data_IF_300901987152
#
_entry.id   IF_300901987152
#
_cell.length_a   1.000
_cell.length_b   1.000
_cell.length_c   1.000
_cell.angle_alpha   90.00
_cell.angle_beta   90.00
_cell.angle_gamma   90.00
#
_symmetry.space_group_name_H-M   'P 1'
#
loop_
_entity.id
_entity.type
_entity.pdbx_description
1 polymer ?
#
# COMPACT_ATOMS: atom_id res chain seq x y z
N UNK A 1 -27.84 29.79 22.31
CA UNK A 1 -26.88 29.06 21.16
C UNK A 1 -26.18 27.95 21.55
N UNK A 2 -26.00 26.80 22.00
CA UNK A 2 -25.48 26.17 22.57
C UNK A 2 -24.53 24.86 21.67
N UNK A 3 -23.30 25.55 21.69
CA UNK A 3 -21.99 24.65 21.11
C UNK A 3 -21.96 23.52 21.50
N UNK A 4 -22.28 22.50 20.94
CA UNK A 4 -22.48 21.10 21.27
C UNK A 4 -21.17 20.90 20.10
N UNK A 5 -20.00 20.73 20.60
CA UNK A 5 -18.52 20.20 19.92
C UNK A 5 -18.73 18.91 20.55
N UNK A 6 -19.90 17.95 19.61
CA UNK A 6 -19.31 16.71 19.61
C UNK A 6 -18.33 16.29 19.43
N UNK A 7 -17.44 15.39 20.47
CA UNK A 7 -16.11 14.91 20.06
C UNK A 7 -16.23 13.97 19.18
N UNK A 8 -15.41 14.53 17.90
CA UNK A 8 -15.94 13.66 16.65
C UNK A 8 -15.16 12.39 16.85
N UNK A 9 -15.93 11.33 16.83
CA UNK A 9 -15.16 10.32 17.00
C UNK A 9 -13.71 9.60 15.86
N UNK A 10 -12.84 9.48 16.71
CA UNK A 10 -11.58 9.34 16.44
C UNK A 10 -11.49 7.78 16.01
N UNK A 11 -10.67 7.50 14.91
CA UNK A 11 -9.84 6.37 14.47
C UNK A 11 -8.56 6.17 13.98
N UNK A 12 -7.63 5.18 15.08
CA UNK A 12 -6.44 4.98 15.11
C UNK A 12 -5.92 4.54 14.00
N UNK A 13 -5.50 5.14 12.73
CA UNK A 13 -4.26 4.19 11.46
C UNK A 13 -2.87 3.65 11.84
N UNK A 14 -3.21 2.86 12.21
CA UNK A 14 -2.03 2.41 12.01
C UNK A 14 -0.98 2.23 10.08
N UNK A 15 0.07 2.61 10.31
CA UNK A 15 0.67 3.09 9.08
C UNK A 15 2.63 3.19 9.08
N UNK A 16 2.96 3.15 8.35
CA UNK A 16 4.88 3.70 7.91
C UNK A 16 4.87 4.99 7.88
N UNK A 17 5.96 5.84 8.22
CA UNK A 17 6.20 7.36 7.79
C UNK A 17 7.50 7.31 7.19
N UNK A 18 7.32 6.80 5.55
CA UNK A 18 7.74 6.56 4.53
C UNK A 18 7.54 7.42 3.38
N UNK A 19 8.35 8.05 2.50
CA UNK A 19 8.38 8.87 1.48
C UNK A 19 7.57 8.01 0.17
N UNK A 20 6.11 7.61 -0.28
CA UNK A 20 6.20 6.61 -1.41
C UNK A 20 5.18 7.19 -2.44
N UNK A 21 5.16 8.66 -2.56
CA UNK A 21 4.48 9.23 -4.08
C UNK A 21 3.95 8.11 -4.88
N UNK A 22 2.83 8.19 -5.94
CA UNK A 22 1.50 9.29 -4.67
C UNK A 22 1.21 8.35 -4.14
N UNK A 23 1.16 7.12 -3.51
CA UNK A 23 0.63 6.76 -2.26
C UNK A 23 0.79 6.98 -0.80
N UNK A 24 1.42 8.03 -0.69
CA UNK A 24 1.56 8.39 0.79
C UNK A 24 2.82 9.37 0.50
N UNK A 25 2.74 10.36 1.09
CA UNK A 25 3.88 11.22 1.65
C UNK A 25 4.49 10.88 2.71
N UNK A 26 5.98 10.65 3.20
CA UNK A 26 6.23 11.42 4.76
C UNK A 26 5.64 12.44 5.29
N UNK A 27 5.45 11.99 6.51
CA UNK A 27 5.12 13.38 7.87
C UNK A 27 6.32 14.41 7.87
N UNK A 28 6.00 15.82 7.60
CA UNK A 28 6.71 16.61 8.51
C UNK A 28 6.56 17.14 9.70
N UNK A 29 5.19 16.99 9.85
CA UNK A 29 4.85 17.15 11.25
C UNK A 29 4.42 15.95 12.35
N UNK A 30 4.77 14.91 12.18
CA UNK A 30 4.25 13.84 12.70
C UNK A 30 2.13 13.25 12.77
N UNK A 31 1.63 14.42 11.56
CA UNK A 31 0.21 14.42 11.65
C UNK A 31 -0.27 14.09 10.36
N UNK A 32 0.79 15.07 9.26
CA UNK A 32 -0.15 15.47 8.32
C UNK A 32 0.78 14.50 7.06
N UNK A 33 -0.04 14.10 6.26
CA UNK A 33 0.01 13.27 5.09
C UNK A 33 -0.41 13.52 3.91
N UNK A 34 0.20 13.31 2.38
CA UNK A 34 -0.68 13.73 1.23
C UNK A 34 -0.23 12.29 0.49
N UNK A 35 -0.88 11.86 -0.42
CA UNK A 35 -1.07 10.82 -1.48
C UNK A 35 -2.22 10.08 -1.54
N UNK A 36 -2.86 9.01 -2.07
CA UNK A 36 -3.51 8.14 -2.48
C UNK A 36 -4.58 7.95 -0.87
N UNK A 37 -3.70 7.09 -0.35
CA UNK A 37 -4.25 6.82 0.91
C UNK A 37 -4.59 7.41 2.33
N UNK A 38 -4.05 8.52 2.21
CA UNK A 38 -4.45 9.88 3.68
C UNK A 38 -6.11 9.84 3.11
N UNK A 39 -6.02 10.60 1.24
CA UNK A 39 -6.97 10.95 0.91
C UNK A 39 -8.18 10.22 0.82
N UNK A 40 -7.99 8.98 0.18
CA UNK A 40 -8.79 7.99 0.53
C UNK A 40 -9.52 7.24 2.04
N UNK A 41 -8.27 7.61 2.82
CA UNK A 41 -8.59 7.08 4.28
C UNK A 41 -9.98 8.12 5.08
N UNK A 42 -9.39 9.42 4.82
CA UNK A 42 -10.39 10.90 5.05
C UNK A 42 -11.42 10.55 4.36
N UNK A 43 -11.57 10.63 2.81
CA UNK A 43 -12.97 10.18 2.60
C UNK A 43 -13.83 8.97 2.72
N UNK A 44 -13.40 8.14 3.22
CA UNK A 44 -13.87 6.70 3.92
C UNK A 44 -14.36 6.81 5.30
N UNK A 45 -13.40 7.90 6.34
CA UNK A 45 -13.80 7.90 7.31
C UNK A 45 -14.91 9.34 7.97
N UNK A 46 -14.78 10.03 6.97
CA UNK A 46 -15.81 11.21 6.71
C UNK A 46 -17.14 10.59 6.67
N UNK A 47 -17.70 9.24 5.68
CA UNK A 47 -19.24 8.53 5.59
C UNK A 47 -18.78 8.19 7.48
N UNK A 48 -18.67 7.87 7.89
CA UNK A 48 -18.34 7.40 9.05
C UNK A 48 -18.25 8.38 10.50
N UNK A 49 -18.81 9.25 9.84
CA UNK A 49 -18.34 10.81 10.77
C UNK A 49 -17.53 10.80 11.76
N UNK A 50 -16.22 10.31 11.33
CA UNK A 50 -15.07 9.90 12.09
C UNK A 50 -13.73 10.77 11.87
N UNK A 51 -13.07 10.94 12.69
CA UNK A 51 -11.88 12.11 12.12
C UNK A 51 -10.67 10.62 12.57
N UNK A 52 -9.48 10.93 11.17
CA UNK A 52 -8.02 10.07 10.99
C UNK A 52 -7.33 10.48 12.26
N UNK A 53 -6.79 9.52 12.59
CA UNK A 53 -5.51 9.74 13.64
C UNK A 53 -4.46 8.77 13.25
N UNK A 54 -3.32 9.23 12.59
CA UNK A 54 -1.87 8.54 12.06
C UNK A 54 -1.48 7.41 13.63
N UNK A 55 -1.34 6.49 13.23
CA UNK A 55 -0.41 6.05 14.10
C UNK A 55 1.15 5.50 13.61
N UNK A 56 2.19 6.69 13.57
CA UNK A 56 3.21 5.94 12.96
C UNK A 56 3.52 4.59 13.55
N UNK A 57 4.25 3.52 12.72
CA UNK A 57 4.75 2.59 12.97
C UNK A 57 5.88 1.62 11.86
N UNK A 58 6.65 1.15 12.89
CA UNK A 58 7.66 0.38 11.99
C UNK A 58 6.64 -0.87 10.98
N UNK A 59 7.20 -1.07 9.66
CA UNK A 59 6.19 -2.16 9.04
C UNK A 59 6.01 -3.24 9.95
N UNK A 60 6.22 -4.19 10.12
CA UNK A 60 6.71 -4.97 11.59
C UNK A 60 5.03 -5.30 12.56
N UNK A 61 5.16 -3.60 12.83
CA UNK A 61 4.61 -3.37 13.97
C UNK A 61 3.15 -3.19 13.65
N UNK A 62 2.48 -2.76 12.51
CA UNK A 62 1.47 -2.40 12.39
C UNK A 62 0.65 -3.25 11.96
N UNK A 63 0.06 -4.27 12.26
CA UNK A 63 -0.23 -5.82 12.72
C UNK A 63 -0.48 -5.98 14.14
N UNK A 64 0.65 -5.72 14.54
CA UNK A 64 0.72 -6.24 15.93
C UNK A 64 -0.24 -4.51 16.82
N UNK A 65 0.01 -3.45 16.38
CA UNK A 65 -0.21 -2.10 16.92
C UNK A 65 -2.04 -2.38 17.31
N UNK A 66 -2.09 -3.16 15.84
CA UNK A 66 -4.17 -3.45 15.82
C UNK A 66 -4.61 -4.36 16.60
N UNK A 67 -3.67 -5.45 17.24
CA UNK A 67 -3.81 -6.83 17.73
C UNK A 67 -4.29 -6.08 19.00
N UNK A 68 -2.71 -5.27 19.78
CA UNK A 68 -2.88 -4.56 21.21
C UNK A 68 -4.22 -3.45 21.18
N UNK A 69 -4.47 -3.24 20.48
CA UNK A 69 -5.23 -1.91 20.46
C UNK A 69 -4.42 -0.91 20.74
N UNK A 70 -3.55 -0.44 20.61
CA UNK A 70 -2.60 0.91 20.40
C UNK A 70 -3.07 1.22 19.08
N UNK A 71 -3.90 0.50 17.72
CA UNK A 71 -4.49 1.30 17.06
C UNK A 71 -6.07 0.55 16.62
N UNK A 72 -6.61 1.15 15.64
CA UNK A 72 -8.02 0.52 15.65
C UNK A 72 -7.79 -0.59 14.35
N UNK A 73 -7.72 -0.11 13.11
CA UNK A 73 -6.80 -0.59 11.90
C UNK A 73 -5.74 -0.26 11.82
N UNK A 74 -5.14 -1.12 10.58
CA UNK A 74 -4.07 -0.65 9.95
C UNK A 74 -4.58 -0.38 8.21
N UNK A 75 -3.97 0.63 7.96
CA UNK A 75 -4.06 1.25 6.36
C UNK A 75 -3.24 1.89 6.08
N UNK A 76 -2.53 0.67 4.98
CA UNK A 76 -0.74 1.36 4.50
C UNK A 76 -0.36 0.26 3.81
N UNK A 77 -1.12 0.24 2.32
CA UNK A 77 -0.82 -0.52 1.37
C UNK A 77 -0.91 -2.37 1.54
N UNK A 78 -1.78 -2.34 2.60
CA UNK A 78 -1.80 -3.80 3.17
C UNK A 78 -2.41 -4.76 2.36
N UNK A 79 -1.68 -5.71 1.60
CA UNK A 79 -1.55 -6.58 0.95
C UNK A 79 -2.62 -7.97 1.35
N UNK A 80 -3.55 -8.11 1.45
CA UNK A 80 -4.53 -8.99 1.55
C UNK A 80 -4.38 -10.74 1.48
N UNK A 81 -3.14 -10.97 2.07
CA UNK A 81 -2.59 -12.12 2.25
C UNK A 81 -3.27 -13.14 3.11
N UNK A 82 -3.14 -14.54 2.87
CA UNK A 82 -3.67 -15.89 4.33
C UNK A 82 -3.03 -15.30 5.15
N UNK A 83 -1.88 -15.54 5.46
CA UNK A 83 -0.84 -15.13 6.32
C UNK A 83 -1.63 -13.88 7.55
N UNK A 84 -1.56 -13.08 6.74
CA UNK A 84 -1.84 -12.12 7.46
C UNK A 84 -3.85 -12.03 7.90
N UNK A 85 -4.61 -12.22 6.69
CA UNK A 85 -6.19 -12.72 7.33
C UNK A 85 -6.06 -13.70 8.54
N UNK A 86 -4.99 -14.23 8.93
CA UNK A 86 -5.03 -14.88 10.48
C UNK A 86 -4.84 -14.07 11.50
N UNK A 87 -4.40 -13.29 10.76
CA UNK A 87 -3.65 -12.25 12.05
C UNK A 87 -4.97 -10.95 12.35
N UNK A 88 -5.64 -10.34 11.26
CA UNK A 88 -6.54 -9.34 11.84
C UNK A 88 -7.73 -9.87 10.42
N UNK A 89 -8.61 -9.22 10.70
CA UNK A 89 -9.83 -9.32 9.49
C UNK A 89 -9.95 -7.96 8.77
N UNK A 90 -9.81 -8.48 7.34
CA UNK A 90 -9.99 -7.53 6.49
C UNK A 90 -10.93 -7.07 5.79
N UNK A 91 -11.28 -5.38 5.61
CA UNK A 91 -12.40 -5.17 4.87
C UNK A 91 -12.45 -5.80 3.61
N UNK A 92 -13.46 -5.40 2.88
CA UNK A 92 -13.41 -5.39 1.30
C UNK A 92 -12.07 -4.43 0.94
N UNK A 93 -11.63 -4.74 -0.33
CA UNK A 93 -10.34 -4.13 -0.71
C UNK A 93 -10.76 -2.61 -1.22
N UNK A 94 -10.03 -1.65 -1.12
CA UNK A 94 -10.15 -0.67 -1.54
C UNK A 94 -9.27 0.04 -2.92
N UNK A 95 -8.35 -1.23 -3.11
CA UNK A 95 -7.74 -1.11 -4.50
C UNK A 95 -6.61 -1.99 -5.14
N UNK A 96 -7.03 -2.44 -5.91
CA UNK A 96 -6.06 -3.33 -6.51
C UNK A 96 -4.59 -2.91 -7.12
N UNK A 97 -3.29 -3.77 -6.96
CA UNK A 97 -2.39 -3.05 -7.92
C UNK A 97 -1.22 -4.90 -7.97
N UNK A 98 -0.51 -4.22 -8.77
CA UNK A 98 0.24 -5.47 -9.33
C UNK A 98 1.87 -5.07 -8.75
N UNK A 99 2.97 -5.90 -9.24
CA UNK A 99 4.58 -6.01 -8.96
C UNK A 99 5.26 -5.23 -9.82
N UNK A 100 6.06 -4.38 -9.84
CA UNK A 100 6.58 -4.08 -10.83
C UNK A 100 8.10 -4.42 -10.28
N UNK A 101 9.17 -4.65 -11.38
CA UNK A 101 10.50 -4.59 -11.08
C UNK A 101 11.33 -3.18 -11.60
N UNK A 102 11.79 -2.45 -10.86
CA UNK A 102 12.72 -1.25 -11.33
C UNK A 102 13.98 -1.55 -11.44
N UNK A 103 14.74 -1.35 -12.25
CA UNK A 103 16.49 -1.29 -12.21
C UNK A 103 16.64 -0.29 -13.04
N UNK A 104 17.94 0.06 -12.92
CA UNK A 104 18.34 1.10 -13.52
C UNK A 104 18.46 1.54 -15.22
N UNK A 105 18.85 3.00 -15.37
CA UNK A 105 17.85 3.05 -17.03
C UNK A 105 18.82 2.30 -18.27
N UNK A 106 19.96 2.25 -18.14
CA UNK A 106 20.89 1.44 -18.82
C UNK A 106 20.81 0.23 -18.63
N UNK A 107 20.12 -0.75 -17.56
CA UNK A 107 20.20 -2.10 -17.41
C UNK A 107 19.32 -2.97 -18.35
N UNK A 108 19.87 -4.16 -18.88
CA UNK A 108 19.06 -4.21 -20.67
C UNK A 108 17.89 -5.70 -19.75
N UNK A 109 17.45 -5.54 -18.60
CA UNK A 109 16.50 -6.78 -18.00
C UNK A 109 15.33 -6.00 -18.48
N UNK A 110 14.01 -7.10 -19.49
CA UNK A 110 13.09 -6.91 -19.17
C UNK A 110 12.12 -8.37 -19.29
N UNK A 111 13.11 -9.32 -18.34
CA UNK A 111 11.67 -10.45 -17.79
C UNK A 111 12.75 -11.08 -16.56
N UNK A 112 11.50 -11.81 -16.06
CA UNK A 112 12.44 -12.74 -14.99
C UNK A 112 13.73 -13.88 -15.23
N UNK A 113 13.53 -13.72 -16.17
CA UNK A 113 14.66 -15.29 -17.27
C UNK A 113 16.12 -14.45 -17.46
N UNK A 114 15.75 -13.26 -17.51
CA UNK A 114 16.94 -12.64 -17.40
C UNK A 114 17.48 -11.83 -16.18
N UNK A 115 17.44 -12.29 -15.05
CA UNK A 115 17.52 -11.71 -13.91
C UNK A 115 18.70 -12.75 -12.96
N UNK A 116 19.19 -13.38 -13.60
CA UNK A 116 20.00 -14.64 -12.74
C UNK A 116 21.20 -14.13 -12.75
N UNK A 117 21.66 -13.89 -11.33
CA UNK A 117 22.87 -13.66 -10.73
C UNK A 117 22.70 -11.97 -10.09
N UNK A 118 21.42 -11.31 -10.99
CA UNK A 118 21.17 -10.32 -9.83
C UNK A 118 20.76 -10.37 -8.83
N UNK A 119 20.78 -9.11 -8.03
CA UNK A 119 20.44 -8.44 -6.19
C UNK A 119 19.37 -7.47 -6.60
N UNK A 120 18.37 -8.71 -6.32
CA UNK A 120 16.82 -8.02 -6.23
C UNK A 120 16.42 -7.77 -5.00
N UNK A 121 16.10 -6.43 -4.72
CA UNK A 121 15.53 -5.70 -3.37
C UNK A 121 14.23 -5.87 -3.58
N UNK A 122 13.71 -5.88 -2.00
CA UNK A 122 12.26 -5.46 -1.83
C UNK A 122 12.33 -5.58 -0.20
N UNK A 123 10.88 -5.33 0.15
CA UNK A 123 10.29 -4.74 1.71
C UNK A 123 10.32 -6.32 1.92
N UNK A 124 11.05 -6.27 3.43
CA UNK A 124 11.07 -8.22 4.24
C UNK A 124 9.11 -8.55 4.38
N UNK A 125 8.85 -9.98 4.38
CA UNK A 125 7.68 -10.36 4.86
C UNK A 125 6.45 -9.24 3.56
N UNK A 126 6.62 -8.34 2.81
CA UNK A 126 5.67 -8.27 1.91
C UNK A 126 5.25 -8.91 0.54
N UNK A 127 4.44 -8.75 -0.33
CA UNK A 127 4.19 -9.50 -1.40
C UNK A 127 5.22 -9.11 -2.15
N UNK A 128 5.58 -8.40 -2.57
CA UNK A 128 7.18 -8.01 -3.35
C UNK A 128 8.55 -8.65 -3.31
N UNK A 129 8.43 -9.11 -2.01
CA UNK A 129 9.60 -9.98 -1.46
C UNK A 129 9.16 -11.30 -2.14
N UNK A 130 8.08 -11.68 -1.64
CA UNK A 130 7.27 -13.35 -2.18
C UNK A 130 7.40 -13.22 -3.43
N UNK A 131 7.35 -12.58 -4.37
CA UNK A 131 6.61 -12.64 -5.84
C UNK A 131 8.72 -12.53 -6.26
N UNK A 132 9.65 -11.76 -5.62
CA UNK A 132 11.14 -11.63 -5.92
C UNK A 132 11.62 -13.31 -5.86
N UNK A 133 11.30 -13.55 -4.69
CA UNK A 133 11.47 -15.36 -4.45
C UNK A 133 11.28 -16.31 -5.57
N UNK A 134 10.49 -15.99 -6.69
CA UNK A 134 10.05 -16.90 -7.30
C UNK A 134 10.79 -16.34 -8.62
N UNK A 135 11.72 -15.24 -8.72
CA UNK A 135 12.72 -15.47 -10.00
C UNK A 135 13.82 -15.93 -9.89
N UNK A 136 13.84 -16.72 -11.29
CA UNK A 136 14.85 -17.79 -11.04
C UNK A 136 16.85 -17.13 -11.12
N UNK A 137 17.39 -17.62 -10.37
CA UNK A 137 18.87 -17.15 -10.05
C UNK A 137 19.19 -15.91 -9.19
N UNK A 138 17.98 -14.98 -8.79
CA UNK A 138 18.40 -13.72 -7.86
C UNK A 138 19.10 -14.13 -6.38
N UNK A 139 19.46 -13.03 -5.94
CA UNK A 139 19.99 -12.79 -4.97
C UNK A 139 18.98 -11.67 -4.43
N UNK A 140 18.51 -12.26 -3.28
CA UNK A 140 17.45 -11.57 -2.59
C UNK A 140 17.89 -10.55 -1.71
N UNK A 141 17.38 -9.46 -1.25
CA UNK A 141 18.15 -8.35 -0.57
C UNK A 141 16.65 -7.82 -0.04
N UNK A 142 16.65 -8.05 1.54
CA UNK A 142 16.00 -7.33 2.62
C UNK A 142 16.22 -6.28 2.95
N UNK A 143 14.47 -5.33 2.86
CA UNK A 143 14.86 -4.00 3.58
C UNK A 143 14.07 -3.85 4.37
N UNK A 144 13.62 -2.89 5.21
CA UNK A 144 12.55 -2.70 6.17
C UNK A 144 13.17 -2.22 7.81
N UNK A 145 14.66 -2.27 8.07
CA UNK A 145 14.85 -1.96 8.91
C UNK A 145 15.02 0.14 9.31
N UNK A 146 14.73 0.35 8.40
CA UNK A 146 14.75 2.28 8.95
C UNK A 146 13.19 2.53 8.25
N UNK A 147 13.60 4.00 8.84
CA UNK A 147 12.91 4.81 8.76
C UNK A 147 11.86 5.66 7.08
N UNK A 148 12.32 5.44 6.03
CA UNK A 148 12.83 5.45 4.82
C UNK A 148 13.18 4.28 4.11
N UNK A 149 12.49 2.88 4.31
CA UNK A 149 12.82 1.67 3.30
C UNK A 149 12.35 2.15 1.95
N UNK A 150 11.93 3.01 1.30
CA UNK A 150 11.74 2.84 0.23
C UNK A 150 12.82 3.69 -0.50
N UNK A 151 12.93 4.68 -0.02
CA UNK A 151 14.53 5.76 -0.56
C UNK A 151 16.04 4.64 0.18
N UNK A 152 15.60 4.10 0.90
CA UNK A 152 16.74 3.09 0.54
C UNK A 152 16.83 2.36 0.02
N UNK A 153 15.65 1.32 -0.86
CA UNK A 153 15.72 0.94 -1.92
C UNK A 153 16.05 1.41 -3.13
N UNK A 154 15.87 2.61 -3.29
CA UNK A 154 15.97 3.77 -4.46
C UNK A 154 17.48 4.07 -4.42
N UNK A 155 18.33 3.88 -3.30
CA UNK A 155 19.91 4.76 -3.25
C UNK A 155 20.87 3.36 -3.29
N UNK A 156 20.24 2.21 -2.19
CA UNK A 156 20.48 1.04 -3.46
C UNK A 156 20.61 0.79 -4.63
N UNK A 157 19.85 1.01 -5.10
CA UNK A 157 19.83 0.49 -6.71
C UNK A 157 20.20 1.65 -7.90
N UNK A 158 19.94 2.99 -7.25
CA UNK A 158 20.65 4.23 -7.58
C UNK A 158 22.78 4.15 -8.07
N UNK A 159 23.27 3.37 -6.45
CA UNK A 159 24.68 3.51 -6.16
C UNK A 159 25.07 2.19 -7.07
N UNK A 160 24.10 0.26 -7.34
CA UNK A 160 24.43 -0.04 -7.34
C UNK A 160 24.78 -1.44 -6.47
N UNK A 161 24.24 -1.01 -5.10
CA UNK A 161 24.64 -1.94 -4.19
C UNK A 161 23.62 -3.56 -4.22
N UNK A 162 22.44 -2.72 -5.35
CA UNK A 162 21.63 -4.19 -5.65
C UNK A 162 21.10 -3.93 -6.92
N UNK A 163 20.64 -4.13 -7.91
CA UNK A 163 20.62 -4.25 -9.79
C UNK A 163 18.88 -3.47 -9.64
N UNK A 164 18.26 -3.88 -9.19
CA UNK A 164 17.02 -3.68 -9.24
C UNK A 164 16.12 -4.09 -7.59
N UNK A 165 14.81 -3.48 -7.71
CA UNK A 165 14.04 -3.55 -6.52
C UNK A 165 11.99 -3.61 -7.20
N UNK A 166 11.64 -4.50 -6.40
CA UNK A 166 10.49 -5.03 -6.48
C UNK A 166 9.58 -4.02 -6.19
N UNK A 167 8.40 -3.61 -6.27
CA UNK A 167 7.66 -2.67 -5.10
C UNK A 167 6.13 -2.65 -6.15
N UNK A 168 5.14 -1.73 -5.62
CA UNK A 168 3.65 -2.26 -6.20
C UNK A 168 3.77 -0.78 -7.63
N UNK A 169 2.97 -1.53 -8.63
CA UNK A 169 2.99 -0.75 -9.78
C UNK A 169 2.85 0.77 -9.97
N UNK A 170 1.81 0.97 -9.10
CA UNK A 170 1.47 2.17 -8.40
C UNK A 170 2.39 3.37 -8.05
N UNK A 171 3.60 2.77 -7.28
CA UNK A 171 4.67 3.50 -7.03
C UNK A 171 6.01 3.27 -8.06
N UNK A 172 6.00 2.34 -8.20
CA UNK A 172 7.15 1.92 -9.93
C UNK A 172 7.02 2.62 -10.91
N UNK A 173 5.67 2.44 -11.65
CA UNK A 173 5.51 3.17 -12.97
C UNK A 173 5.72 4.82 -12.81
N UNK A 174 5.49 5.31 -11.79
CA UNK A 174 5.97 6.90 -11.78
C UNK A 174 7.06 7.20 -11.62
N UNK A 175 7.75 6.42 -10.86
CA UNK A 175 9.31 6.49 -10.52
C UNK A 175 10.12 6.04 -11.49
N UNK A 176 10.03 4.91 -12.60
CA UNK A 176 10.30 5.03 -14.06
C UNK A 176 10.36 5.67 -14.73
N UNK A 177 9.41 6.88 -15.03
CA UNK A 177 8.86 7.67 -15.83
C UNK A 177 9.21 9.24 -15.68
N UNK A 178 9.86 9.46 -13.78
CA UNK A 178 9.76 10.65 -13.54
C UNK A 178 11.08 10.78 -13.42
N UNK A 179 11.71 9.57 -12.48
CA UNK A 179 13.14 9.92 -12.37
C UNK A 179 14.00 9.04 -13.57
N UNK A 180 15.21 9.56 -14.20
CA UNK A 180 16.30 9.41 -15.63
C UNK A 180 16.88 8.66 -14.93
N UNK A 181 17.27 7.75 -13.78
CA UNK A 181 18.33 6.79 -13.45
C UNK A 181 17.45 5.49 -13.63
N UNK A 182 16.13 5.43 -13.40
CA UNK A 182 15.71 4.08 -13.41
C UNK A 182 14.76 4.29 -14.32
N UNK A 183 14.20 2.67 -14.69
CA UNK A 183 13.10 2.19 -15.82
C UNK A 183 12.39 1.23 -15.16
N UNK A 184 11.17 0.91 -15.62
CA UNK A 184 10.41 -0.30 -15.38
C UNK A 184 11.08 -1.55 -16.82
N UNK A 185 11.48 -2.28 -15.63
CA UNK A 185 12.22 -3.59 -16.49
C UNK A 185 11.14 -4.89 -16.51
N UNK A 186 9.85 -4.89 -15.65
CA UNK A 186 8.73 -5.14 -16.28
C UNK A 186 7.89 -5.34 -14.68
N UNK A 187 6.23 -5.81 -14.96
CA UNK A 187 5.28 -5.87 -14.47
C UNK A 187 4.71 -7.11 -14.41
N UNK A 188 4.72 -7.66 -13.41
CA UNK A 188 3.62 -8.91 -13.38
C UNK A 188 2.35 -8.62 -12.17
N UNK A 189 1.13 -8.49 -13.54
CA UNK A 189 -0.02 -8.81 -13.05
C UNK A 189 -0.43 -9.80 -12.43
N UNK A 190 -0.44 -9.53 -10.61
CA UNK A 190 -0.19 -10.10 -9.70
C UNK A 190 -1.89 -10.23 -9.09
N UNK A 191 -2.78 -9.04 -9.57
CA UNK A 191 -3.80 -8.83 -8.95
C UNK A 191 -4.51 -8.60 -7.85
N UNK A 192 -2.87 -8.61 -7.07
CA UNK A 192 -2.99 -8.43 -5.67
C UNK A 192 -3.97 -6.81 -5.16
N UNK A 193 -4.64 -7.43 -3.69
CA UNK A 193 -5.78 -6.25 -3.42
C UNK A 193 -5.24 -5.79 -1.94
N UNK A 194 -5.47 -4.49 -1.69
CA UNK A 194 -5.56 -3.73 -0.59
C UNK A 194 -6.46 -3.83 0.46
N UNK A 195 -6.36 -4.16 1.67
CA UNK A 195 -7.56 -4.05 2.34
C UNK A 195 -7.35 -3.53 3.58
N UNK A 196 -8.19 -2.83 4.69
CA UNK A 196 -7.97 -2.33 5.61
C UNK A 196 -8.16 -3.12 6.94
N UNK A 197 -7.41 -3.62 7.93
CA UNK A 197 -7.09 -5.05 8.54
C UNK A 197 -7.38 -4.09 9.94
N UNK A 198 -8.70 -4.60 10.30
CA UNK A 198 -9.13 -4.26 11.79
C UNK A 198 -8.88 -5.56 12.41
N UNK A 199 -8.85 -5.72 14.16
CA UNK A 199 -8.85 -6.39 15.25
C UNK A 199 -9.78 -7.74 15.04
N UNK A 200 -9.13 -9.18 15.41
CA UNK A 200 -10.03 -9.93 14.94
C UNK A 200 -10.77 -9.76 15.94
N UNK A 201 -12.17 -10.81 15.18
CA UNK A 201 -13.67 -9.99 15.79
C UNK A 201 -13.97 -8.58 16.21
N UNK A 202 -13.54 -7.97 15.34
CA UNK A 202 -13.92 -6.39 15.74
C UNK A 202 -14.79 -6.24 14.23
N UNK A 203 -16.11 -6.72 14.23
CA UNK A 203 -17.32 -7.12 13.33
C UNK A 203 -18.01 -5.56 13.33
N UNK A 204 -18.30 -5.34 13.91
CA UNK A 204 -18.88 -3.93 13.97
C UNK A 204 -18.10 -2.67 13.13
N UNK A 205 -16.66 -2.60 13.44
CA UNK A 205 -15.93 -1.72 12.82
C UNK A 205 -15.54 -1.87 11.54
N UNK A 206 -15.24 -3.48 10.83
CA UNK A 206 -15.63 -3.82 9.49
C UNK A 206 -16.43 -3.73 8.89
N UNK A 207 -17.57 -3.80 9.38
CA UNK A 207 -19.17 -3.48 8.89
C UNK A 207 -19.59 -1.95 8.52
N UNK A 208 -19.06 -1.30 9.25
CA UNK A 208 -19.21 -0.10 9.09
C UNK A 208 -18.02 0.65 8.12
N UNK A 209 -16.59 0.43 8.01
CA UNK A 209 -15.96 0.48 6.69
C UNK A 209 -16.11 0.14 5.65
N UNK A 210 -16.60 -1.04 5.36
CA UNK A 210 -16.98 -2.08 4.19
C UNK A 210 -18.11 -0.71 3.38
N UNK A 211 -19.04 -0.77 4.67
CA UNK A 211 -20.16 -0.05 3.85
C UNK A 211 -19.88 1.26 3.35
N UNK A 212 -18.68 2.08 4.18
CA UNK A 212 -18.04 3.19 3.62
C UNK A 212 -17.61 2.86 2.00
N UNK A 213 -16.39 1.99 2.27
CA UNK A 213 -16.15 1.55 1.05
C UNK A 213 -16.40 1.68 -0.31
N UNK A 214 -17.85 0.33 0.09
CA UNK A 214 -19.03 0.72 -0.96
C UNK A 214 -19.82 2.07 -1.49
N UNK A 215 -19.71 2.91 -0.69
CA UNK A 215 -20.76 4.04 -0.71
C UNK A 215 -19.50 4.93 -1.67
N UNK A 216 -18.19 4.33 -1.18
CA UNK A 216 -17.29 5.87 -2.52
C UNK A 216 -17.13 4.87 -3.71
N UNK A 217 -16.95 3.86 -3.84
CA UNK A 217 -16.75 3.39 -5.30
C UNK A 217 -18.24 3.68 -5.85
N UNK A 218 -19.41 3.20 -5.45
CA UNK A 218 -20.48 3.55 -5.95
C UNK A 218 -21.08 5.16 -6.44
N UNK A 219 -20.41 5.94 -5.79
CA UNK A 219 -20.39 7.65 -6.66
C UNK A 219 -19.57 8.19 -6.82
N UNK A 220 -18.70 7.53 -7.33
CA UNK A 220 -17.32 7.31 -7.83
C UNK A 220 -15.96 8.34 -7.23
N UNK A 221 -16.27 8.71 -5.85
CA UNK A 221 -15.51 9.77 -4.80
C UNK A 221 -14.17 8.92 -5.10
N UNK A 222 -13.56 7.67 -4.24
CA UNK A 222 -12.84 7.46 -4.51
C UNK A 222 -11.54 7.26 -6.01
N UNK A 223 -12.67 6.76 -6.67
CA UNK A 223 -12.35 6.70 -8.41
C UNK A 223 -11.50 8.38 -8.77
N UNK A 224 -12.10 9.52 -8.13
CA UNK A 224 -11.35 10.50 -8.44
C UNK A 224 -10.37 10.66 -7.90
N UNK A 225 -10.23 10.55 -6.17
CA UNK A 225 -9.01 10.10 -5.35
C UNK A 225 -8.24 9.69 -6.24
N UNK A 226 -8.39 7.94 -6.82
CA UNK A 226 -7.65 7.50 -7.64
C UNK A 226 -7.06 8.11 -8.43
N UNK A 227 -7.64 8.54 -9.72
CA UNK A 227 -7.70 9.37 -11.05
C UNK A 227 -6.12 10.91 -10.62
N UNK A 228 -6.76 11.47 -9.61
CA UNK A 228 -5.50 12.67 -9.03
C UNK A 228 -4.14 11.76 -8.53
N UNK A 229 -4.14 10.75 -7.77
CA UNK A 229 -2.77 10.54 -7.55
C UNK A 229 -2.12 9.34 -8.33
N UNK A 230 -3.06 8.68 -9.00
CA UNK A 230 -2.95 7.50 -10.44
C UNK A 230 -2.96 7.95 -11.16
N UNK A 231 -2.70 9.21 -12.39
CA UNK A 231 -3.32 9.12 -13.28
C UNK A 231 -2.68 8.25 -14.69
N UNK A 232 -1.62 7.62 -14.64
CA UNK A 232 -0.79 6.54 -15.05
C UNK A 232 -1.78 5.76 -15.18
N UNK A 233 -2.44 4.94 -14.30
CA UNK A 233 -3.37 3.49 -13.74
C UNK A 233 -4.76 3.52 -14.05
N UNK A 234 -5.33 3.13 -14.83
CA UNK A 234 -6.55 3.18 -14.63
C UNK A 234 -7.09 2.55 -13.27
N UNK A 235 -8.57 3.08 -12.70
CA UNK A 235 -9.24 3.37 -11.52
C UNK A 235 -9.18 0.99 -11.69
N UNK A 236 -8.98 0.49 -10.67
CA UNK A 236 -9.27 -1.01 -10.68
C UNK A 236 -10.24 -1.70 -10.09
N UNK A 237 -11.22 -0.65 -9.12
CA UNK A 237 -12.23 -1.20 -9.00
C UNK A 237 -13.28 -0.73 -9.46
N UNK A 238 -13.66 -0.23 -10.93
CA UNK A 238 -14.29 0.18 -12.01
C UNK A 238 -15.69 -1.48 -12.50
N UNK A 239 -16.65 -1.64 -12.37
CA UNK A 239 -17.44 -2.60 -13.10
C UNK A 239 -17.51 -3.96 -12.17
N UNK A 240 -17.43 -5.04 -12.46
CA UNK A 240 -17.34 -6.16 -12.16
C UNK A 240 -16.91 -6.65 -11.66
N UNK A 241 -15.25 -6.10 -11.12
CA UNK A 241 -14.50 -6.30 -10.33
C UNK A 241 -14.94 -6.66 -8.78
N UNK A 242 -15.58 -6.08 -8.06
CA UNK A 242 -16.37 -6.35 -6.50
C UNK A 242 -17.24 -7.61 -6.79
N UNK A 243 -17.94 -7.95 -7.21
CA UNK A 243 -18.52 -9.10 -7.56
C UNK A 243 -17.54 -10.49 -7.48
N UNK A 244 -16.60 -11.13 -7.44
CA UNK A 244 -15.78 -11.81 -7.48
C UNK A 244 -14.89 -12.30 -5.78
N UNK A 245 -15.86 -11.96 -4.75
CA UNK A 245 -15.19 -12.39 -3.82
C UNK A 245 -16.24 -13.17 -2.43
N UNK A 246 -17.20 -14.03 -3.53
CA UNK A 246 -18.13 -14.61 -2.06
C UNK A 246 -18.80 -15.83 -2.93
N UNK A 247 -17.63 -16.83 -3.14
CA UNK A 247 -18.40 -18.66 -3.53
C UNK A 247 -17.04 -19.85 -2.90
N UNK A 248 -17.51 -19.85 -2.10
CA UNK A 248 -16.76 -21.34 -0.96
C UNK A 248 -15.82 -21.26 -0.76
#
# INVERSE_FOLDING_TARGET
>A
MSDTHRNARKIRLACIDSEALPLFSKSTDGVTRGGYEPEAAQLVFERLGAEVEWVMVPWDDMIPSVRSGAADAVWCGQGMTEERAALVDFTHPYAVFNETLIVRADDPARSADALAGYKIGAIANSTNMKLAETFPGVELVSFGASDDVFGDMIEATRSGAIDGFVDDDVVMIPLGQEDPDFVEAFTVLTGNRWGIGVAPGNHALRTEINAAIEAVIADGSLERVWSKWMPLLPFPLSGDSVAGGASE
#
